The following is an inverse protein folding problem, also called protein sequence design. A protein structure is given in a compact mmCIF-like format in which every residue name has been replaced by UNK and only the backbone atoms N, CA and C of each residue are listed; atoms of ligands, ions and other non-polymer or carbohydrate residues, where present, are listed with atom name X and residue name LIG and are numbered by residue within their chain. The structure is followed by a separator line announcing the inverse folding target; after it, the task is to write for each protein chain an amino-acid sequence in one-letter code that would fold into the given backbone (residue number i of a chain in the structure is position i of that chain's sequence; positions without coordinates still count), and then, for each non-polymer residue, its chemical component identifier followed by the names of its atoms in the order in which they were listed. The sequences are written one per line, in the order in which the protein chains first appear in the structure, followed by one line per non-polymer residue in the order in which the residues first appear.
data_IF_100175379549
#
_entry.id   IF_100175379549
#
_cell.length_a   1.000
_cell.length_b   1.000
_cell.length_c   1.000
_cell.angle_alpha   90.00
_cell.angle_beta   90.00
_cell.angle_gamma   90.00
#
_symmetry.space_group_name_H-M   'P 1'
#
loop_
_entity.id
_entity.type
_entity.pdbx_description
1 polymer ?
#
# COMPACT_ATOMS: atom_id res chain seq x y z
N UNK A 1 4.43 -0.36 21.91
CA UNK A 1 5.38 0.19 22.73
C UNK A 1 7.00 -0.49 23.09
N UNK A 2 7.92 -0.09 23.05
CA UNK A 2 9.39 -0.83 23.00
C UNK A 2 9.82 -0.60 24.72
N UNK A 3 9.88 -0.83 25.50
CA UNK A 3 11.03 -0.91 27.14
C UNK A 3 12.49 -0.14 26.81
N UNK A 4 12.61 1.14 27.27
CA UNK A 4 13.93 1.91 26.90
C UNK A 4 14.93 1.87 28.08
N UNK A 5 13.67 1.94 29.37
CA UNK A 5 14.30 2.22 30.74
C UNK A 5 13.67 1.91 31.75
N UNK A 6 14.65 1.18 32.95
CA UNK A 6 13.72 0.14 33.74
C UNK A 6 14.33 1.09 34.93
N UNK A 7 14.39 1.89 35.76
CA UNK A 7 14.70 2.80 36.72
C UNK A 7 13.75 2.16 38.09
N UNK A 8 14.08 2.28 39.57
CA UNK A 8 13.79 2.16 40.57
C UNK A 8 12.63 3.09 40.99
N UNK A 9 11.63 3.21 41.74
CA UNK A 9 10.67 4.41 42.12
C UNK A 9 11.16 5.57 42.86
N UNK A 10 12.37 5.34 43.47
CA UNK A 10 13.43 6.73 43.85
C UNK A 10 13.55 7.37 42.82
N UNK A 11 13.33 7.67 41.68
CA UNK A 11 13.75 8.19 40.78
C UNK A 11 12.63 9.06 39.80
N UNK A 12 12.22 10.16 40.14
CA UNK A 12 11.26 11.19 39.86
C UNK A 12 11.52 11.34 38.24
N UNK A 13 10.88 10.72 37.52
CA UNK A 13 10.44 10.83 35.91
C UNK A 13 9.93 11.79 35.55
N UNK A 14 8.94 12.60 36.61
CA UNK A 14 7.92 13.59 36.38
C UNK A 14 8.74 14.76 34.97
N UNK A 15 9.92 15.53 35.58
CA UNK A 15 10.18 16.49 34.75
C UNK A 15 10.95 15.88 33.18
N UNK A 16 11.54 14.70 33.28
CA UNK A 16 11.63 13.76 31.72
C UNK A 16 10.66 13.93 31.28
N UNK A 17 9.89 13.07 31.28
CA UNK A 17 8.32 12.56 31.09
C UNK A 17 7.64 14.37 30.48
N UNK A 18 7.33 15.23 31.36
CA UNK A 18 7.14 16.22 30.62
C UNK A 18 8.09 17.15 29.40
N UNK A 19 9.23 16.82 29.75
CA UNK A 19 10.00 16.84 28.50
C UNK A 19 9.52 16.50 27.25
N UNK A 20 9.65 14.99 27.24
CA UNK A 20 9.13 13.70 26.29
C UNK A 20 7.71 14.52 25.69
N UNK A 21 7.17 14.87 26.78
CA UNK A 21 5.78 15.08 26.27
C UNK A 21 5.88 16.93 25.42
N UNK A 22 6.64 17.85 25.97
CA UNK A 22 6.78 18.97 25.39
C UNK A 22 7.30 19.00 23.88
N UNK A 23 8.16 17.25 23.78
CA UNK A 23 8.79 17.26 22.52
C UNK A 23 7.73 16.33 21.63
N UNK A 24 6.76 16.25 22.04
CA UNK A 24 5.70 15.02 21.21
C UNK A 24 6.35 13.98 20.81
N UNK A 25 7.23 13.28 22.13
CA UNK A 25 7.49 11.68 22.24
C UNK A 25 6.50 11.09 22.90
N UNK A 26 5.57 10.49 22.03
CA UNK A 26 4.71 8.85 22.39
C UNK A 26 5.20 7.74 23.09
N UNK A 27 5.01 7.96 24.58
CA UNK A 27 5.40 7.39 25.88
C UNK A 27 4.52 6.76 26.77
N UNK A 28 4.81 6.40 27.40
CA UNK A 28 3.90 5.36 28.73
C UNK A 28 5.52 5.25 29.99
N UNK A 29 4.59 5.35 30.95
CA UNK A 29 5.97 4.73 32.07
C UNK A 29 4.57 3.74 32.55
N UNK A 30 5.22 2.48 32.99
CA UNK A 30 4.44 1.70 34.02
C UNK A 30 5.34 1.27 35.42
N UNK A 31 4.39 1.18 36.35
CA UNK A 31 5.22 0.65 37.32
C UNK A 31 4.92 -1.12 37.74
N UNK A 32 5.99 -1.43 38.06
CA UNK A 32 5.68 -2.96 38.74
C UNK A 32 6.66 -3.01 39.74
N UNK A 33 5.78 -3.84 40.63
CA UNK A 33 7.06 -3.58 42.07
C UNK A 33 7.71 -2.78 42.42
N UNK A 34 9.14 -2.68 42.82
CA UNK A 34 9.61 -1.85 43.08
C UNK A 34 10.40 -0.65 41.62
N UNK A 35 10.26 -1.19 40.83
CA UNK A 35 10.84 -0.60 39.50
C UNK A 35 9.62 0.10 38.44
N UNK A 36 10.26 1.20 37.70
CA UNK A 36 9.35 2.07 37.02
C UNK A 36 9.57 1.58 35.66
N UNK A 37 9.43 1.33 34.39
CA UNK A 37 9.61 0.81 33.11
C UNK A 37 8.97 2.12 32.13
N UNK A 38 9.85 2.89 31.60
CA UNK A 38 9.60 3.64 30.37
C UNK A 38 9.57 3.14 29.02
N UNK A 39 8.05 3.40 28.27
CA UNK A 39 7.98 2.69 27.19
C UNK A 39 8.04 3.85 26.15
N UNK A 40 8.42 3.14 25.00
CA UNK A 40 8.15 4.85 23.71
C UNK A 40 7.30 3.56 22.59
N UNK A 41 7.61 4.73 21.65
CA UNK A 41 6.70 4.34 20.15
C UNK A 41 7.61 3.23 19.50
N UNK A 42 7.47 2.60 19.36
CA UNK A 42 8.28 1.38 18.33
C UNK A 42 8.95 2.26 17.23
N UNK A 43 8.85 3.71 16.61
CA UNK A 43 9.43 4.42 15.95
C UNK A 43 10.59 5.36 16.31
N UNK A 44 10.37 5.24 17.56
CA UNK A 44 11.20 6.33 18.37
C UNK A 44 12.68 5.70 18.61
N UNK A 45 13.83 6.25 18.76
CA UNK A 45 15.47 5.79 18.77
C UNK A 45 15.13 5.47 20.15
N UNK A 46 15.38 4.44 20.69
CA UNK A 46 15.45 4.48 21.86
C UNK A 46 17.14 4.47 22.55
N UNK A 47 17.75 4.62 21.58
CA UNK A 47 19.22 4.94 22.27
C UNK A 47 19.56 6.36 22.23
N UNK A 48 18.90 7.23 21.29
CA UNK A 48 18.96 8.70 21.73
C UNK A 48 18.01 8.83 23.11
N UNK A 49 17.11 8.23 23.34
CA UNK A 49 15.82 8.10 24.71
C UNK A 49 17.23 8.26 25.90
N UNK A 50 17.87 6.74 25.92
CA UNK A 50 18.68 6.80 26.90
C UNK A 50 19.68 7.48 26.87
N UNK A 51 20.24 8.03 25.72
CA UNK A 51 21.79 9.29 26.42
C UNK A 51 20.68 10.29 27.15
N UNK A 52 19.84 10.79 26.33
CA UNK A 52 19.05 12.03 27.03
C UNK A 52 18.59 11.60 28.63
N UNK A 53 17.98 10.66 28.54
CA UNK A 53 17.71 10.28 30.33
C UNK A 53 19.72 10.34 30.81
N UNK A 54 20.48 9.68 30.40
CA UNK A 54 21.66 9.97 31.25
C UNK A 54 22.42 11.54 31.06
N UNK A 55 22.46 12.10 30.18
CA UNK A 55 22.72 13.54 30.19
C UNK A 55 21.65 14.26 31.72
N UNK A 56 20.45 14.35 31.47
CA UNK A 56 19.23 14.85 32.46
C UNK A 56 19.57 14.46 34.01
N UNK A 57 19.91 12.58 33.95
CA UNK A 57 20.67 12.20 35.81
C UNK A 57 21.66 12.87 35.68
N UNK A 58 22.44 12.82 34.98
CA UNK A 58 23.83 13.83 35.44
C UNK A 58 23.97 14.92 35.59
N UNK A 59 22.74 15.46 35.99
CA UNK A 59 22.45 17.14 36.16
C UNK A 59 22.22 18.00 34.61
N UNK A 60 22.44 17.26 34.01
CA UNK A 60 21.89 18.55 32.59
C UNK A 60 20.57 18.52 32.18
N UNK A 61 20.86 20.47 31.98
CA UNK A 61 19.13 20.80 31.33
C UNK A 61 18.88 20.31 30.49
N UNK A 62 17.65 20.17 30.37
CA UNK A 62 16.65 19.59 29.18
C UNK A 62 16.44 20.79 28.50
N UNK A 63 15.74 22.09 29.09
CA UNK A 63 15.64 22.94 28.53
C UNK A 63 16.31 23.51 27.07
N UNK A 64 18.38 22.90 27.33
CA UNK A 64 19.09 23.07 26.15
C UNK A 64 19.16 22.13 25.21
N UNK A 65 18.59 21.22 25.23
CA UNK A 65 18.46 20.08 24.20
C UNK A 65 17.74 20.38 23.48
N UNK A 66 18.10 20.68 22.14
CA UNK A 66 16.97 20.33 20.39
C UNK A 66 16.71 19.20 20.69
N UNK A 67 15.76 18.29 20.97
CA UNK A 67 15.13 17.44 20.88
C UNK A 67 14.93 17.16 18.49
N UNK A 68 15.31 17.03 17.97
CA UNK A 68 14.62 17.00 16.78
C UNK A 68 14.16 15.44 16.76
N UNK A 69 12.66 15.21 17.79
CA UNK A 69 12.19 14.03 17.28
C UNK A 69 11.90 13.77 15.86
N UNK A 70 12.70 13.09 15.15
CA UNK A 70 12.42 12.71 14.21
C UNK A 70 11.18 11.85 14.11
N UNK A 71 9.55 12.20 14.09
CA UNK A 71 9.13 12.12 13.58
C UNK A 71 9.01 11.18 12.55
N UNK A 72 9.02 10.23 12.05
CA UNK A 72 8.63 10.05 10.47
C UNK A 72 7.42 10.43 10.58
N UNK A 73 7.37 12.07 9.62
CA UNK A 73 6.28 12.63 9.33
C UNK A 73 5.62 11.45 8.58
N UNK A 74 4.58 10.87 8.65
CA UNK A 74 3.84 10.68 7.22
C UNK A 74 4.25 11.71 6.37
N UNK A 75 5.04 11.78 5.92
CA UNK A 75 5.77 12.57 4.92
C UNK A 75 5.36 12.14 3.39
N UNK A 76 4.33 11.91 3.44
CA UNK A 76 3.24 11.64 2.07
C UNK A 76 2.77 12.73 1.65
N UNK A 77 3.74 14.15 1.88
CA UNK A 77 3.04 14.99 0.83
C UNK A 77 3.28 14.80 -0.24
N UNK A 78 2.19 15.14 -0.84
CA UNK A 78 2.08 14.84 -2.53
C UNK A 78 2.79 16.25 -2.83
N UNK A 79 4.46 16.13 -3.01
CA UNK A 79 5.54 17.50 -3.54
C UNK A 79 6.00 16.67 -4.44
N UNK A 80 6.29 17.74 -5.41
CA UNK A 80 6.64 17.12 -6.89
C UNK A 80 7.98 16.93 -6.42
N UNK A 81 9.13 16.78 -5.73
CA UNK A 81 10.30 16.60 -5.14
C UNK A 81 10.26 15.14 -4.82
N UNK A 82 8.93 13.97 -4.45
CA UNK A 82 9.04 13.02 -3.55
C UNK A 82 8.21 12.46 -5.03
N UNK A 83 7.36 12.69 -5.97
CA UNK A 83 7.36 12.23 -7.32
C UNK A 83 8.12 11.81 -7.98
N UNK A 84 9.55 12.66 -8.40
CA UNK A 84 10.73 12.48 -8.91
C UNK A 84 10.99 11.65 -8.44
N UNK A 85 11.11 10.79 -6.78
CA UNK A 85 11.58 10.16 -6.13
C UNK A 85 11.14 8.48 -6.57
N UNK A 86 9.71 8.45 -6.86
CA UNK A 86 9.13 7.60 -6.99
C UNK A 86 8.57 7.88 -8.70
N UNK A 87 9.58 7.03 -9.51
CA UNK A 87 9.09 7.48 -10.89
C UNK A 87 7.89 6.24 -11.44
N UNK A 88 8.48 5.00 -10.74
CA UNK A 88 6.98 3.78 -11.02
C UNK A 88 5.78 4.19 -10.37
N UNK A 89 5.86 4.78 -9.84
CA UNK A 89 4.71 5.36 -8.42
C UNK A 89 4.13 6.08 -9.04
N UNK A 90 4.46 7.45 -9.33
CA UNK A 90 3.74 8.53 -10.64
C UNK A 90 3.24 7.93 -12.10
N UNK A 91 4.60 7.02 -12.46
CA UNK A 91 3.75 6.41 -13.39
C UNK A 91 2.33 5.60 -13.83
N UNK A 92 2.14 5.12 -12.91
CA UNK A 92 1.10 4.15 -12.12
C UNK A 92 -0.15 5.23 -12.21
N UNK A 93 0.36 5.87 -11.24
CA UNK A 93 -0.66 7.35 -11.04
C UNK A 93 -1.25 8.30 -12.04
N UNK A 94 0.05 8.38 -12.79
CA UNK A 94 -0.33 9.21 -14.08
C UNK A 94 -1.25 8.70 -15.00
N UNK A 95 -0.52 7.46 -15.54
CA UNK A 95 -1.50 6.51 -16.41
C UNK A 95 -2.94 6.47 -16.47
N UNK A 96 -3.01 5.85 -14.75
CA UNK A 96 -4.59 5.65 -14.18
C UNK A 96 -5.61 6.82 -14.53
N UNK A 97 -4.57 7.80 -13.96
CA UNK A 97 -5.76 9.28 -13.95
C UNK A 97 -5.93 9.26 -15.23
N UNK A 98 -4.84 9.35 -16.44
CA UNK A 98 -5.04 9.92 -17.55
C UNK A 98 -6.22 8.80 -18.64
N UNK A 99 -6.07 7.70 -18.30
CA UNK A 99 -6.65 6.53 -18.92
C UNK A 99 -7.74 6.74 -18.43
N UNK A 100 -8.28 6.84 -16.77
CA UNK A 100 -9.85 6.83 -16.19
C UNK A 100 -10.06 8.72 -16.95
N UNK A 101 -9.71 9.59 -17.13
CA UNK A 101 -10.20 10.73 -17.48
C UNK A 101 -10.76 10.25 -18.70
N UNK A 102 -9.81 9.92 -19.38
CA UNK A 102 -9.64 9.79 -21.57
C UNK A 102 -11.71 8.81 -21.40
N UNK A 103 -11.32 7.60 -20.70
CA UNK A 103 -12.50 6.91 -20.79
C UNK A 103 -13.97 7.47 -20.16
N UNK A 104 -13.72 8.85 -19.39
CA UNK A 104 -15.09 9.29 -18.74
C UNK A 104 -15.69 8.57 -18.00
N UNK A 105 -14.72 7.47 -17.14
CA UNK A 105 -15.12 6.80 -16.12
C UNK A 105 -16.03 5.65 -16.98
N UNK A 106 -15.95 5.67 -18.06
CA UNK A 106 -16.42 4.40 -18.97
C UNK A 106 -17.64 5.30 -20.00
N UNK A 107 -18.10 6.04 -19.60
CA UNK A 107 -18.97 7.11 -20.34
C UNK A 107 -18.38 6.75 -22.05
N UNK A 108 -17.44 7.38 -22.17
CA UNK A 108 -16.66 7.20 -23.40
C UNK A 108 -16.37 5.85 -24.40
N UNK A 109 -16.88 5.55 -24.59
CA UNK A 109 -16.88 3.59 -25.13
C UNK A 109 -15.68 3.59 -26.45
N UNK A 110 -15.70 5.30 -27.23
CA UNK A 110 -14.25 5.27 -28.36
C UNK A 110 -13.18 5.15 -27.79
N UNK A 111 -12.63 6.02 -26.61
CA UNK A 111 -11.26 5.61 -25.99
C UNK A 111 -11.64 3.94 -24.84
N UNK A 112 -12.96 3.56 -24.52
CA UNK A 112 -12.32 2.53 -23.34
C UNK A 112 -12.16 1.15 -24.68
N UNK A 113 -12.68 0.91 -25.62
CA UNK A 113 -12.05 -0.11 -26.96
C UNK A 113 -10.97 -0.19 -26.49
N UNK A 114 -10.08 0.40 -26.51
CA UNK A 114 -8.59 0.75 -26.84
C UNK A 114 -7.60 0.14 -25.49
N UNK A 115 -8.33 0.30 -24.21
CA UNK A 115 -8.04 -0.29 -22.87
C UNK A 115 -8.52 -1.80 -22.25
N UNK A 116 -10.13 -1.65 -23.07
CA UNK A 116 -10.27 -3.22 -22.62
C UNK A 116 -9.60 -4.65 -22.55
N UNK A 117 -9.48 -5.43 -22.21
CA UNK A 117 -8.71 -7.03 -22.16
C UNK A 117 -8.71 -7.72 -23.67
N UNK A 118 -10.03 -7.51 -24.70
CA UNK A 118 -9.82 -7.94 -25.96
C UNK A 118 -10.80 -6.62 -26.68
N UNK A 119 -10.83 -5.98 -27.56
CA UNK A 119 -11.39 -5.32 -28.41
C UNK A 119 -13.05 -5.97 -28.43
N UNK A 120 -14.35 -4.73 -28.30
CA UNK A 120 -15.56 -5.17 -28.33
C UNK A 120 -16.08 -4.31 -29.45
N UNK A 121 -17.17 -4.50 -30.40
CA UNK A 121 -18.35 -3.83 -31.16
C UNK A 121 -19.69 -4.24 -30.74
N UNK A 122 -20.25 -2.48 -30.64
CA UNK A 122 -21.43 -2.18 -30.20
C UNK A 122 -21.93 -2.24 -31.35
N UNK A 123 -23.40 -2.88 -31.81
CA UNK A 123 -24.11 -2.89 -32.78
C UNK A 123 -25.78 -2.99 -32.16
N UNK A 124 -26.49 -2.08 -32.55
CA UNK A 124 -27.51 -2.01 -31.52
C UNK A 124 -27.40 -1.87 -29.68
N UNK A 125 -28.00 -3.19 -29.28
CA UNK A 125 -28.36 -3.47 -27.76
C UNK A 125 -27.41 -4.51 -27.49
N UNK A 126 -26.31 -4.79 -28.59
CA UNK A 126 -25.49 -6.11 -28.69
C UNK A 126 -24.15 -5.69 -28.22
N UNK A 127 -23.59 -5.93 -27.17
CA UNK A 127 -21.76 -5.88 -27.26
C UNK A 127 -21.29 -7.47 -27.89
N UNK A 128 -20.58 -7.50 -28.51
CA UNK A 128 -19.56 -8.65 -29.03
C UNK A 128 -17.94 -8.30 -28.44
N UNK A 129 -17.69 -8.97 -28.36
CA UNK A 129 -16.03 -9.05 -27.69
C UNK A 129 -15.21 -9.97 -28.81
N UNK A 130 -13.95 -9.62 -28.85
CA UNK A 130 -12.98 -10.08 -29.48
C UNK A 130 -12.57 -11.31 -29.11
N UNK A 131 -11.78 -12.12 -30.00
CA UNK A 131 -11.30 -13.43 -29.13
C UNK A 131 -10.17 -12.70 -28.32
N UNK A 132 -9.66 -13.64 -27.39
CA UNK A 132 -8.31 -13.62 -27.00
C UNK A 132 -6.89 -14.26 -28.04
N UNK A 133 -7.98 -15.30 -29.11
CA UNK A 133 -6.39 -15.42 -30.19
C UNK A 133 -6.57 -14.41 -31.07
N UNK A 134 -7.52 -13.52 -31.60
CA UNK A 134 -7.79 -12.62 -32.13
C UNK A 134 -6.53 -11.34 -31.97
N UNK A 135 -6.70 -11.04 -30.42
CA UNK A 135 -5.86 -9.76 -29.74
C UNK A 135 -4.61 -10.24 -29.92
N UNK A 136 -4.44 -12.01 -29.23
CA UNK A 136 -2.78 -12.52 -29.41
C UNK A 136 -2.25 -12.28 -31.33
N UNK A 137 -2.97 -12.32 -32.49
CA UNK A 137 -2.48 -12.53 -33.37
C UNK A 137 -2.71 -10.87 -34.16
N UNK A 138 -3.06 -10.23 -33.58
CA UNK A 138 -3.01 -8.40 -34.15
C UNK A 138 -2.00 -7.96 -33.03
N UNK A 139 -1.01 -8.67 -31.90
CA UNK A 139 0.18 -7.80 -31.72
C UNK A 139 -0.29 -6.87 -30.17
N UNK A 140 -1.65 -6.94 -30.07
CA UNK A 140 -2.19 -5.92 -28.65
C UNK A 140 -1.76 -6.08 -27.39
N UNK A 141 -0.34 -6.99 -26.92
CA UNK A 141 -0.25 -7.35 -26.01
C UNK A 141 -0.21 -5.91 -24.63
N UNK A 142 -0.15 -4.96 -25.00
CA UNK A 142 -0.64 -3.60 -23.58
C UNK A 142 -2.59 -4.68 -23.27
N UNK A 143 -3.11 -5.05 -23.73
CA UNK A 143 -4.19 -5.25 -23.27
C UNK A 143 -4.09 -5.79 -22.12
N UNK A 144 -2.67 -7.11 -21.99
CA UNK A 144 -3.22 -7.54 -20.74
C UNK A 144 -3.06 -6.74 -19.46
N UNK A 145 -2.66 -5.91 -19.53
CA UNK A 145 -2.58 -4.44 -18.60
C UNK A 145 -3.28 -3.64 -18.02
N UNK A 146 -3.72 -3.00 -19.70
CA UNK A 146 -4.42 -1.68 -19.62
C UNK A 146 -5.66 -1.55 -18.95
N UNK A 147 -6.29 -2.78 -18.44
CA UNK A 147 -7.85 -2.87 -18.38
C UNK A 147 -7.02 -2.53 -16.47
N UNK A 148 -6.20 -2.54 -15.78
CA UNK A 148 -6.03 -2.10 -14.41
C UNK A 148 -6.04 -1.09 -14.09
N UNK A 149 -5.82 -0.04 -15.53
CA UNK A 149 -5.70 1.32 -15.19
C UNK A 149 -7.06 2.24 -15.69
N UNK A 150 -8.41 1.38 -16.28
CA UNK A 150 -9.53 1.99 -16.44
C UNK A 150 -10.49 2.01 -15.18
N UNK A 151 -10.89 3.23 -14.57
CA UNK A 151 -11.64 3.09 -13.40
C UNK A 151 -13.33 3.95 -13.86
N UNK A 152 -14.51 3.36 -13.38
CA UNK A 152 -15.47 3.49 -13.14
C UNK A 152 -16.38 4.55 -12.61
N UNK A 153 -15.72 4.84 -11.37
CA UNK A 153 -16.06 5.99 -10.51
C UNK A 153 -15.09 6.69 -10.06
N UNK A 154 -15.02 7.48 -9.56
CA UNK A 154 -14.37 9.35 -8.67
C UNK A 154 -13.86 8.28 -7.45
N UNK A 155 -14.83 7.24 -6.38
CA UNK A 155 -13.76 7.39 -5.00
C UNK A 155 -13.12 6.00 -5.71
N UNK A 156 -13.75 4.59 -6.76
CA UNK A 156 -12.93 4.07 -6.89
C UNK A 156 -11.63 4.06 -7.24
N UNK A 157 -11.00 5.00 -8.15
CA UNK A 157 -10.01 5.34 -8.77
C UNK A 157 -9.36 6.35 -7.21
N UNK A 158 -9.94 7.19 -6.42
CA UNK A 158 -9.01 7.85 -5.79
C UNK A 158 -8.52 7.07 -4.49
N UNK A 159 -9.29 5.66 -4.13
CA UNK A 159 -8.67 4.66 -3.18
C UNK A 159 -7.68 4.30 -3.82
N UNK A 160 -7.75 3.27 -5.23
CA UNK A 160 -7.08 2.92 -5.78
C UNK A 160 -5.61 3.86 -5.67
N UNK A 161 -5.73 5.37 -5.79
CA UNK A 161 -4.36 5.64 -5.89
C UNK A 161 -3.37 6.21 -4.71
N UNK A 162 -4.64 6.07 -3.97
CA UNK A 162 -4.20 6.09 -2.51
C UNK A 162 -3.22 4.56 -2.01
N UNK A 163 -3.58 3.96 -2.18
CA UNK A 163 -2.89 2.57 -1.95
C UNK A 163 -1.78 2.45 -2.51
N UNK A 164 -1.49 2.49 -3.86
CA UNK A 164 -0.59 2.54 -4.28
C UNK A 164 0.53 3.49 -4.14
N UNK A 165 0.20 5.26 -3.70
CA UNK A 165 0.88 6.23 -3.22
C UNK A 165 1.40 5.54 -1.94
N UNK A 166 0.70 4.94 -1.22
CA UNK A 166 1.38 5.16 0.17
C UNK A 166 2.07 3.40 0.38
N UNK A 167 1.59 2.60 -0.58
CA UNK A 167 2.22 1.30 0.09
C UNK A 167 3.06 0.99 -1.33
N UNK A 168 2.62 1.03 -2.07
CA UNK A 168 3.57 1.17 -3.56
C UNK A 168 4.60 2.16 -3.83
N UNK A 169 4.50 3.14 -3.44
CA UNK A 169 5.26 4.26 -2.79
C UNK A 169 6.86 4.26 -1.92
N UNK A 170 5.77 2.81 -0.86
CA UNK A 170 6.78 2.58 -0.16
C UNK A 170 7.62 1.52 -0.53
N UNK A 171 6.98 0.43 -1.35
CA UNK A 171 8.47 -0.56 -1.68
C UNK A 171 8.81 -0.09 -2.76
N UNK A 172 8.87 1.38 -3.89
CA UNK A 172 9.94 1.92 -4.52
C UNK A 172 10.82 2.50 -3.65
N UNK A 173 10.45 3.07 -2.83
CA UNK A 173 11.61 3.50 -1.67
C UNK A 173 12.92 2.77 -1.12
N UNK A 174 11.76 1.31 -0.85
CA UNK A 174 12.61 0.63 -0.04
C UNK A 174 13.60 -0.75 -0.72
N UNK A 175 12.96 -0.75 -1.70
CA UNK A 175 13.29 -2.16 -2.75
C UNK A 175 13.62 -1.65 -4.01
N UNK A 176 13.56 -0.23 -4.33
CA UNK A 176 13.99 -0.11 -5.78
C UNK A 176 12.93 -0.08 -6.95
N UNK A 177 12.92 1.22 -7.98
CA UNK A 177 12.37 1.27 -8.93
C UNK A 177 11.61 -0.28 -9.94
N UNK A 178 12.81 -0.82 -10.36
CA UNK A 178 12.15 -2.43 -11.22
C UNK A 178 11.76 -3.35 -10.35
N UNK A 179 11.92 -2.96 -9.02
CA UNK A 179 11.34 -4.19 -8.37
C UNK A 179 9.80 -3.94 -8.06
N UNK A 180 9.34 -2.68 -7.88
CA UNK A 180 8.28 -2.71 -7.50
C UNK A 180 7.39 -2.80 -9.13
N UNK A 181 8.36 -1.95 -10.13
CA UNK A 181 7.61 -2.09 -11.36
C UNK A 181 7.31 -3.53 -12.27
N UNK A 182 8.03 -4.59 -11.42
CA UNK A 182 8.46 -6.00 -11.89
C UNK A 182 6.88 -6.52 -10.88
N UNK A 183 6.92 -5.92 -9.62
CA UNK A 183 5.48 -6.34 -8.77
C UNK A 183 4.18 -5.92 -9.64
N UNK A 184 4.30 -4.81 -10.13
CA UNK A 184 2.60 -4.08 -10.64
C UNK A 184 2.64 -4.73 -12.42
N UNK A 185 3.62 -5.60 -12.68
CA UNK A 185 3.48 -5.99 -14.29
C UNK A 185 3.34 -7.38 -14.05
N UNK A 186 3.35 -8.09 -12.78
CA UNK A 186 3.62 -9.26 -12.92
C UNK A 186 1.83 -9.43 -11.88
N UNK A 187 1.90 -8.77 -11.23
CA UNK A 187 0.71 -8.91 -10.42
C UNK A 187 -0.76 -8.59 -11.23
N UNK A 188 -0.24 -7.42 -11.84
CA UNK A 188 -1.54 -7.14 -13.44
C UNK A 188 -2.09 -7.56 -14.11
N UNK A 189 -0.49 -8.64 -14.30
CA UNK A 189 -0.85 -9.50 -15.45
C UNK A 189 -1.88 -10.96 -15.40
N UNK A 190 -1.45 -11.50 -13.94
CA UNK A 190 -1.91 -12.34 -13.57
C UNK A 190 -3.47 -11.87 -12.87
N UNK A 191 -3.66 -10.69 -12.59
CA UNK A 191 -5.06 -10.26 -12.00
C UNK A 191 -5.76 -9.73 -12.96
N UNK A 192 -5.69 -9.57 -14.34
CA UNK A 192 -6.46 -9.22 -15.43
C UNK A 192 -6.58 -10.58 -15.74
N UNK A 193 -5.50 -11.81 -16.36
CA UNK A 193 -5.57 -12.70 -16.71
C UNK A 193 -7.11 -13.25 -16.23
N UNK A 194 -6.95 -13.56 -15.04
CA UNK A 194 -7.61 -14.36 -14.26
C UNK A 194 -9.12 -14.24 -14.24
N UNK A 195 -9.00 -12.20 -14.16
CA UNK A 195 -10.64 -11.73 -14.32
C UNK A 195 -11.59 -11.61 -15.79
N UNK A 196 -10.33 -11.98 -16.60
CA UNK A 196 -10.91 -12.08 -18.01
C UNK A 196 -11.75 -13.34 -18.19
N UNK A 197 -10.83 -14.56 -17.47
CA UNK A 197 -11.22 -15.95 -17.71
C UNK A 197 -12.60 -15.90 -16.98
N UNK A 198 -12.66 -15.67 -16.20
CA UNK A 198 -14.01 -16.20 -15.15
C UNK A 198 -15.12 -15.23 -15.84
N UNK A 199 -15.07 -13.55 -15.93
CA UNK A 199 -15.69 -12.61 -16.31
C UNK A 199 -16.11 -12.05 -17.46
N UNK A 200 -15.18 -12.94 -18.49
CA UNK A 200 -14.84 -12.01 -19.71
C UNK A 200 -13.99 -10.57 -19.80
N UNK A 201 -14.30 -9.65 -20.62
CA UNK A 201 -13.13 -8.67 -21.21
C UNK A 201 -13.61 -7.25 -20.51
N UNK A 202 -14.53 -7.01 -20.15
CA UNK A 202 -15.35 -5.62 -19.53
C UNK A 202 -15.16 -5.87 -18.39
N UNK A 203 -14.15 -5.23 -17.36
CA UNK A 203 -13.51 -4.87 -16.01
C UNK A 203 -12.85 -3.99 -16.51
N UNK A 204 -12.36 -3.26 -14.94
CA UNK A 204 -11.14 -2.44 -14.87
C UNK A 204 -10.74 -2.11 -13.59
N UNK A 205 -9.50 -1.56 -12.82
CA UNK A 205 -9.29 -1.43 -12.13
C UNK A 205 -7.92 -1.69 -11.42
N UNK A 206 -7.58 -1.11 -10.59
CA UNK A 206 -5.64 -0.92 -10.00
C UNK A 206 -5.94 -1.91 -8.44
N UNK A 207 -7.24 -2.24 -8.25
CA UNK A 207 -7.15 -3.19 -7.34
C UNK A 207 -6.68 -4.17 -6.97
N UNK A 208 -6.70 -4.92 -8.21
CA UNK A 208 -5.68 -6.37 -8.33
C UNK A 208 -4.00 -6.24 -7.86
N UNK A 209 -3.71 -4.97 -8.28
CA UNK A 209 -2.26 -4.05 -8.15
C UNK A 209 -2.68 -4.26 -6.44
N UNK A 210 -3.23 -3.63 -6.16
CA UNK A 210 -3.38 -3.11 -4.57
C UNK A 210 -3.33 -4.15 -3.54
N UNK A 211 -4.41 -5.45 -4.12
CA UNK A 211 -4.43 -6.39 -3.07
C UNK A 211 -2.60 -7.06 -3.27
N UNK A 212 -2.39 -7.34 -4.12
CA UNK A 212 -0.83 -7.71 -4.15
C UNK A 212 0.24 -7.08 -3.51
N UNK A 213 -0.16 -5.48 -3.29
CA UNK A 213 0.99 -4.49 -2.92
C UNK A 213 0.83 -4.83 -1.02
N UNK A 214 -0.38 -4.84 -0.91
CA UNK A 214 -1.00 -5.51 0.66
C UNK A 214 -0.41 -6.78 0.71
N UNK A 215 -0.55 -7.70 -0.01
CA UNK A 215 -0.12 -9.30 0.30
C UNK A 215 0.96 -9.40 0.11
N UNK A 216 2.03 -8.48 -0.72
CA UNK A 216 3.64 -8.60 -0.56
C UNK A 216 4.03 -8.20 0.36
N UNK A 217 3.78 -7.10 1.20
CA UNK A 217 4.44 -6.42 2.27
C UNK A 217 3.20 -7.01 3.31
N UNK A 218 3.00 -7.67 3.66
CA UNK A 218 2.45 -8.75 4.70
C UNK A 218 3.16 -9.41 4.83
N UNK A 219 3.26 -10.10 3.85
CA UNK A 219 4.59 -11.73 4.14
C UNK A 219 5.94 -11.46 3.60
N UNK A 220 5.75 -10.36 3.05
CA UNK A 220 7.47 -10.21 3.28
C UNK A 220 7.87 -9.57 4.53
N UNK A 221 7.37 -8.93 5.41
CA UNK A 221 8.04 -8.41 7.03
C UNK A 221 7.51 -9.81 7.98
N UNK A 222 6.89 -10.99 7.29
CA UNK A 222 6.89 -12.12 8.21
C UNK A 222 7.82 -12.94 7.99
N UNK A 223 8.65 -13.22 6.66
CA UNK A 223 9.48 -13.81 6.35
C UNK A 223 10.72 -13.24 5.89
N UNK A 224 11.14 -11.88 6.60
CA UNK A 224 12.62 -11.29 6.22
C UNK A 224 12.81 -11.10 7.77
N UNK A 225 14.34 -11.41 7.72
CA UNK A 225 14.97 -11.13 9.21
C UNK A 225 14.51 -10.25 10.06
N UNK A 226 14.31 -8.49 8.86
CA UNK A 226 13.74 -7.74 10.07
C UNK A 226 12.57 -7.40 9.22
N UNK A 227 11.47 -6.64 10.24
CA UNK A 227 10.06 -6.26 9.21
C UNK A 227 11.13 -4.97 8.41
N UNK A 228 10.05 -4.75 7.39
CA UNK A 228 10.69 -3.90 6.18
C UNK A 228 9.86 -2.52 6.71
N UNK A 229 8.40 -3.18 6.36
CA UNK A 229 6.74 -2.54 5.78
C UNK A 229 6.39 -1.49 7.14
N UNK A 230 6.49 -2.62 8.24
CA UNK A 230 5.51 -2.32 9.46
C UNK A 230 4.22 -1.90 9.03
N UNK A 231 3.64 -2.17 8.38
CA UNK A 231 2.28 -2.30 8.37
C UNK A 231 1.63 -3.07 9.54
N UNK A 232 0.28 -1.81 9.69
CA UNK A 232 -1.02 -2.32 10.91
C UNK A 232 -1.55 -3.71 10.20
N UNK A 233 -1.50 -4.82 11.33
CA UNK A 233 -2.29 -6.19 10.99
C UNK A 233 -3.74 -6.38 10.44
N UNK A 234 -4.28 -4.69 11.15
CA UNK A 234 -5.41 -5.08 11.12
C UNK A 234 -5.61 -4.82 9.56
N UNK A 235 -4.83 -3.71 8.59
CA UNK A 235 -5.22 -3.63 7.16
C UNK A 235 -5.00 -4.82 6.39
N UNK A 236 -4.15 -5.97 6.39
CA UNK A 236 -4.33 -7.51 6.12
C UNK A 236 -5.80 -7.86 6.29
N UNK A 237 -6.04 -7.96 7.76
CA UNK A 237 -7.66 -8.47 8.04
C UNK A 237 -8.54 -7.21 7.37
N UNK A 238 -8.49 -5.75 6.89
CA UNK A 238 -9.28 -5.45 6.64
C UNK A 238 -9.54 -5.75 4.95
N UNK A 239 -8.23 -6.41 4.29
CA UNK A 239 -8.53 -6.46 3.03
C UNK A 239 -9.07 -8.08 2.83
N UNK A 240 -8.98 -9.12 3.48
CA UNK A 240 -9.56 -10.26 3.84
C UNK A 240 -10.90 -10.12 3.80
N UNK A 241 -11.18 -9.19 4.87
CA UNK A 241 -12.73 -8.79 5.08
C UNK A 241 -13.19 -8.47 3.75
N UNK A 242 -12.77 -7.36 3.20
CA UNK A 242 -13.36 -6.37 1.99
C UNK A 242 -13.43 -7.57 0.67
N UNK A 243 -12.34 -8.24 0.43
CA UNK A 243 -12.47 -9.62 -0.05
C UNK A 243 -13.45 -10.10 -0.23
N UNK A 244 -13.71 -10.73 0.93
CA UNK A 244 -15.06 -12.26 1.70
C UNK A 244 -16.49 -10.98 1.24
N UNK A 245 -16.48 -9.43 1.62
CA UNK A 245 -17.10 -8.92 1.56
C UNK A 245 -17.80 -8.70 -0.26
N UNK A 246 -16.52 -8.68 -1.10
CA UNK A 246 -16.94 -8.50 -2.36
C UNK A 246 -17.88 -9.68 -3.41
N UNK A 247 -17.37 -10.97 -2.63
CA UNK A 247 -17.79 -12.29 -3.25
C UNK A 247 -18.97 -12.60 -2.26
N UNK A 248 -19.54 -11.75 -1.44
CA UNK A 248 -20.53 -11.99 -0.45
C UNK A 248 -22.29 -11.61 -1.66
N UNK A 249 -21.64 -10.64 -2.49
CA UNK A 249 -22.83 -9.79 -3.50
C UNK A 249 -23.35 -8.77 -2.51
N UNK A 250 -23.08 -8.43 -1.18
CA UNK A 250 -23.13 -7.20 -0.30
C UNK A 250 -23.18 -6.03 -0.86
N UNK A 251 -21.77 -5.64 -1.84
CA UNK A 251 -21.69 -4.33 -2.06
C UNK A 251 -22.44 -4.22 -3.37
N UNK A 252 -22.89 -5.20 -4.32
CA UNK A 252 -23.42 -5.11 -5.58
C UNK A 252 -24.81 -4.50 -4.95
N UNK A 253 -25.82 -5.65 -3.92
CA UNK A 253 -26.88 -5.27 -3.29
C UNK A 253 -26.75 -3.55 -3.01
N UNK A 254 -25.56 -2.62 -2.39
CA UNK A 254 -26.04 -1.46 -1.85
C UNK A 254 -25.31 -0.47 -3.15
N UNK A 255 -25.32 -1.13 -4.18
CA UNK A 255 -25.22 -0.13 -5.42
C UNK A 255 -23.86 0.07 -5.39
N UNK A 256 -22.88 -0.25 -5.26
CA UNK A 256 -21.28 -0.19 -5.07
C UNK A 256 -21.01 -0.88 -6.92
N UNK A 257 -22.05 -1.11 -7.35
CA UNK A 257 -21.55 -1.90 -9.08
C UNK A 257 -21.40 -3.51 -8.69
N UNK A 258 -21.02 -3.77 -10.00
CA UNK A 258 -20.03 -5.34 -9.99
C UNK A 258 -18.47 -5.05 -9.77
N UNK A 259 -18.38 -5.82 -8.76
CA UNK A 259 -16.77 -6.03 -8.31
C UNK A 259 -15.78 -6.99 -8.58
N UNK A 260 -14.55 -6.60 -9.51
CA UNK A 260 -14.03 -7.36 -10.29
C UNK A 260 -12.75 -8.50 -8.92
N UNK A 261 -13.98 -9.43 -7.85
CA UNK A 261 -13.35 -9.83 -7.27
C UNK A 261 -12.25 -10.79 -7.63
N UNK A 262 -12.71 -11.73 -8.74
CA UNK A 262 -11.37 -12.61 -9.16
C UNK A 262 -9.94 -12.03 -9.53
N UNK A 263 -10.08 -10.91 -9.92
CA UNK A 263 -8.76 -9.86 -9.90
C UNK A 263 -8.01 -9.57 -8.67
N UNK A 264 -9.04 -9.26 -7.18
CA UNK A 264 -8.18 -9.04 -6.16
C UNK A 264 -8.10 -10.69 -5.70
N UNK A 265 -8.42 -11.61 -5.46
CA UNK A 265 -8.17 -12.75 -5.27
C UNK A 265 -6.54 -13.34 -5.95
N UNK A 266 -6.41 -12.94 -7.56
CA UNK A 266 -5.35 -13.69 -7.58
C UNK A 266 -4.13 -12.50 -7.56
N UNK A 267 -4.82 -11.23 -7.62
CA UNK A 267 -3.71 -9.96 -7.07
C UNK A 267 -2.99 -10.33 -5.65
N UNK A 268 -3.99 -10.36 -5.03
CA UNK A 268 -3.46 -11.56 -3.52
C UNK A 268 -2.82 -12.32 -3.57
N UNK A 269 -3.30 -13.11 -4.10
CA UNK A 269 -1.77 -14.35 -4.61
C UNK A 269 -0.87 -14.34 -5.06
N UNK A 270 -0.90 -13.39 -6.26
CA UNK A 270 0.12 -12.88 -7.17
C UNK A 270 1.28 -11.97 -6.00
N UNK A 271 0.55 -11.50 -5.07
CA UNK A 271 1.34 -10.91 -4.55
C UNK A 271 2.61 -11.54 -3.12
N UNK A 272 1.57 -12.51 -2.67
CA UNK A 272 2.47 -13.41 -2.02
C UNK A 272 3.18 -14.07 -2.26
N UNK A 273 3.09 -14.86 -3.71
CA UNK A 273 3.99 -15.36 -4.47
C UNK A 273 5.30 -14.37 -4.91
N UNK A 274 4.74 -13.45 -5.50
CA UNK A 274 5.86 -12.32 -5.98
C UNK A 274 7.11 -12.01 -4.71
N UNK A 275 6.71 -12.10 -3.08
CA UNK A 275 7.18 -12.30 -2.37
C UNK A 275 8.15 -12.89 -2.02
N UNK A 276 7.90 -14.37 -1.49
CA UNK A 276 8.87 -15.58 -1.90
C UNK A 276 9.18 -15.83 -2.88
N UNK A 277 9.49 -15.43 -4.29
CA UNK A 277 10.26 -15.49 -4.98
C UNK A 277 11.43 -14.63 -4.72
N UNK A 278 10.88 -13.14 -4.44
CA UNK A 278 11.92 -12.17 -3.93
C UNK A 278 12.79 -12.44 -3.22
N UNK A 279 12.51 -13.09 -2.23
CA UNK A 279 13.01 -13.59 -1.16
C UNK A 279 13.93 -14.97 -1.53
N UNK A 280 13.97 -15.65 -2.42
CA UNK A 280 14.81 -16.35 -2.66
C UNK A 280 16.05 -16.16 -3.89
N UNK A 281 15.23 -14.79 -4.50
CA UNK A 281 16.70 -14.46 -5.43
C UNK A 281 17.25 -12.82 -4.44
N UNK A 282 17.06 -12.65 -3.68
CA UNK A 282 17.95 -11.87 -2.57
C UNK A 282 18.86 -12.85 -1.67
N UNK A 283 18.49 -13.89 -1.59
CA UNK A 283 19.88 -14.79 -0.70
C UNK A 283 20.89 -14.96 -1.35
#
# INVERSE_FOLDING_TARGET
MTPVLQVGLEVDLTEFTQFLWAHKVPHRVTEEGQSQTLWIAPHINAERIRELFGYWQGGGELSKVDVVVHNPKFANSLSISELKRLPVTALVIGLTALITLLIEFGANSSWMIHFTFTDFVISGDKVSYQTLKTMLATGELWRIWSPMFMHFSMVHVLFNLLWIWMIGGAIERKQGHSHFLLLVLFSGAIANLAQFWISGPLFGGLSGVVFAVLGYTWLWDRIAKQPLFRLPQALFGFMIFWLALGYSGALEFIGLGAIANTAHLAGLVSGLAFALISKIWRV
#
